data_IF_678322202650
#
_entry.id   IF_678322202650
#
_cell.length_a   1.000
_cell.length_b   1.000
_cell.length_c   1.000
_cell.angle_alpha   90.00
_cell.angle_beta   90.00
_cell.angle_gamma   90.00
#
_symmetry.space_group_name_H-M   'P 1'
#
loop_
_entity.id
_entity.type
_entity.pdbx_description
1 polymer ?
#
# COMPACT_ATOMS: atom_id res chain seq x y z
N UNK A 1 19.26 -10.01 2.14
CA UNK A 1 18.94 -8.32 1.61
C UNK A 1 18.21 -7.44 3.09
N UNK A 2 18.27 -6.19 3.02
CA UNK A 2 18.15 -5.82 4.19
C UNK A 2 16.40 -5.33 3.94
N UNK A 3 16.02 -5.39 5.25
CA UNK A 3 14.02 -5.50 4.95
C UNK A 3 13.63 -3.55 5.03
N UNK A 4 14.71 -3.08 5.41
CA UNK A 4 14.97 -1.72 4.87
C UNK A 4 14.70 -1.19 3.48
N UNK A 5 15.79 -2.14 2.97
CA UNK A 5 15.84 -1.84 1.37
C UNK A 5 14.05 -1.99 0.93
N UNK A 6 13.95 -3.04 1.26
CA UNK A 6 12.33 -3.58 0.67
C UNK A 6 11.38 -2.33 0.64
N UNK A 7 11.65 -1.89 2.05
CA UNK A 7 10.84 -0.88 2.15
C UNK A 7 10.74 0.48 1.29
N UNK A 8 11.75 0.58 1.62
CA UNK A 8 12.12 1.63 0.54
C UNK A 8 12.08 1.82 -0.87
N UNK A 9 11.78 0.63 -1.31
CA UNK A 9 11.46 0.41 -2.88
C UNK A 9 10.23 0.97 -3.08
N UNK A 10 9.35 -0.18 -2.06
CA UNK A 10 7.90 0.18 -2.23
C UNK A 10 7.59 1.29 -1.90
N UNK A 11 8.38 1.99 -0.72
CA UNK A 11 8.27 3.68 -0.75
C UNK A 11 8.22 4.36 -2.00
N UNK A 12 8.76 4.57 -2.80
CA UNK A 12 9.85 4.98 -3.65
C UNK A 12 8.54 4.51 -4.72
N UNK A 13 8.58 3.19 -5.23
CA UNK A 13 7.01 2.49 -6.26
C UNK A 13 5.76 3.66 -5.70
N UNK A 14 5.54 3.37 -4.44
CA UNK A 14 3.89 3.85 -4.56
C UNK A 14 3.99 5.36 -4.39
N UNK A 15 4.72 6.38 -4.12
CA UNK A 15 4.63 7.53 -4.28
C UNK A 15 5.09 8.42 -5.49
N UNK A 16 5.40 7.66 -6.30
CA UNK A 16 6.08 8.21 -7.90
C UNK A 16 4.19 7.11 -9.28
N UNK A 17 3.86 6.19 -8.72
CA UNK A 17 2.95 5.41 -9.32
C UNK A 17 1.80 6.06 -9.10
N UNK A 18 1.07 5.86 -7.74
CA UNK A 18 0.14 5.85 -7.18
C UNK A 18 -0.40 6.77 -6.41
N UNK A 19 0.25 7.11 -4.80
CA UNK A 19 0.46 7.99 -4.01
C UNK A 19 0.72 7.49 -3.07
N UNK A 20 1.67 8.47 -1.92
CA UNK A 20 2.41 8.40 -1.10
C UNK A 20 1.67 7.30 0.15
N UNK A 21 2.73 5.70 0.30
CA UNK A 21 1.97 5.05 1.30
C UNK A 21 1.69 5.92 2.86
N UNK A 22 0.61 5.52 3.12
CA UNK A 22 0.33 6.20 5.03
C UNK A 22 0.85 4.70 5.32
N UNK A 23 0.96 3.52 5.64
CA UNK A 23 1.18 2.21 6.19
C UNK A 23 1.79 0.95 5.09
N UNK A 24 2.90 0.80 5.70
CA UNK A 24 3.42 -0.81 5.24
C UNK A 24 2.59 -1.50 6.18
N UNK A 25 1.70 -2.33 5.68
CA UNK A 25 0.81 -3.23 7.00
C UNK A 25 1.73 -4.33 7.36
N UNK A 26 2.44 -5.04 6.30
CA UNK A 26 2.92 -6.49 6.40
C UNK A 26 4.78 -6.79 5.19
N UNK A 27 5.24 -7.10 5.53
CA UNK A 27 6.15 -8.01 4.58
C UNK A 27 6.56 -8.95 4.64
N UNK A 28 6.27 -10.35 4.15
CA UNK A 28 6.73 -11.38 3.98
C UNK A 28 7.80 -12.10 2.40
N UNK A 29 8.20 -12.75 3.05
CA UNK A 29 9.25 -12.95 1.73
C UNK A 29 7.90 -14.32 1.02
N UNK A 30 8.06 -14.54 -0.18
CA UNK A 30 7.75 -15.91 -0.63
C UNK A 30 8.84 -16.48 -1.62
N UNK A 31 8.04 -17.02 -2.71
CA UNK A 31 9.30 -18.24 -3.40
C UNK A 31 9.83 -17.22 -4.58
N UNK A 32 9.12 -16.02 -4.55
CA UNK A 32 9.55 -15.32 -5.91
C UNK A 32 10.52 -13.53 -5.36
N UNK A 33 10.58 -13.50 -3.84
CA UNK A 33 10.77 -12.54 -3.29
C UNK A 33 10.04 -12.15 -1.97
N UNK A 34 9.15 -11.18 -2.03
CA UNK A 34 8.39 -10.66 -0.96
C UNK A 34 7.17 -10.06 -1.13
N UNK A 35 5.81 -10.31 -0.42
CA UNK A 35 4.50 -10.00 -0.54
C UNK A 35 4.33 -8.81 0.26
N UNK A 36 3.85 -7.74 -0.24
CA UNK A 36 4.07 -6.84 1.27
C UNK A 36 2.19 -6.16 1.05
N UNK A 37 1.85 -5.98 1.88
CA UNK A 37 0.12 -5.14 2.34
C UNK A 37 0.40 -3.58 2.35
N UNK A 38 0.12 -2.59 1.63
CA UNK A 38 0.68 -1.28 1.52
C UNK A 38 -1.08 -0.57 2.03
N UNK A 39 -1.31 0.54 2.87
CA UNK A 39 -2.25 1.11 3.17
C UNK A 39 -1.65 2.66 2.32
N UNK A 40 -2.81 3.13 1.83
CA UNK A 40 -2.32 4.49 0.83
C UNK A 40 -3.84 5.41 1.09
N UNK A 41 -3.70 6.19 1.72
CA UNK A 41 -4.74 7.63 1.65
C UNK A 41 -5.02 8.11 -0.14
N UNK A 42 -6.21 7.20 -0.62
CA UNK A 42 -7.01 7.68 -1.51
C UNK A 42 -8.09 9.27 -1.20
N UNK A 43 -7.11 10.33 -1.47
CA UNK A 43 -8.44 11.91 -1.75
C UNK A 43 -9.15 11.47 -2.61
N UNK A 44 -10.22 11.69 -3.16
CA UNK A 44 -11.24 12.14 -4.23
C UNK A 44 -11.61 13.60 -4.13
N UNK A 45 -11.54 14.57 -5.39
CA UNK A 45 -11.53 15.66 -5.25
C UNK A 45 -13.18 16.17 -4.43
N UNK A 46 -13.79 15.48 -4.86
CA UNK A 46 -15.46 15.20 -4.15
C UNK A 46 -15.29 14.95 -2.63
N UNK A 47 -15.04 13.92 -1.68
CA UNK A 47 -14.35 14.10 -0.84
C UNK A 47 -13.84 15.20 0.08
N UNK A 48 -13.21 15.83 -0.80
CA UNK A 48 -12.55 17.57 -0.29
C UNK A 48 -13.40 18.59 -0.51
N UNK A 49 -14.31 18.54 -1.36
CA UNK A 49 -15.30 19.52 -1.58
C UNK A 49 -16.65 19.02 -0.41
N UNK A 50 -16.97 18.31 0.01
CA UNK A 50 -17.99 17.48 1.32
C UNK A 50 -17.63 17.45 2.62
N UNK A 51 -16.22 17.56 2.86
CA UNK A 51 -15.71 17.07 3.87
C UNK A 51 -16.24 15.78 4.63
N UNK A 52 -15.72 14.65 3.47
CA UNK A 52 -16.15 13.74 3.81
C UNK A 52 -14.58 12.72 4.20
N UNK A 53 -14.99 11.53 4.67
CA UNK A 53 -14.32 10.60 5.08
C UNK A 53 -12.65 10.84 4.32
N UNK A 54 -11.81 10.33 4.27
CA UNK A 54 -11.14 10.29 3.59
C UNK A 54 -10.63 8.50 3.08
N UNK A 55 -10.65 7.82 2.14
CA UNK A 55 -10.64 6.55 1.72
C UNK A 55 -9.06 5.93 2.32
N UNK A 56 -9.06 4.51 2.28
CA UNK A 56 -7.89 3.72 2.36
C UNK A 56 -8.22 2.99 1.86
N UNK A 57 -7.39 2.92 0.75
CA UNK A 57 -6.62 1.94 -0.10
C UNK A 57 -5.70 0.79 0.30
N UNK A 58 -6.23 -0.75 0.55
CA UNK A 58 -5.10 -1.33 0.78
C UNK A 58 -4.89 -2.19 -0.73
N UNK A 59 -3.18 -2.62 -0.62
CA UNK A 59 -2.88 -2.77 -1.80
C UNK A 59 -2.09 -3.80 -1.57
N UNK A 60 -2.13 -5.20 -2.42
CA UNK A 60 -1.04 -6.15 -2.37
C UNK A 60 -0.03 -6.19 -3.28
N UNK A 61 0.82 -5.99 -3.18
CA UNK A 61 2.61 -5.84 -4.09
C UNK A 61 3.59 -7.03 -3.78
N UNK A 62 4.04 -7.18 -5.53
CA UNK A 62 5.40 -8.30 -4.97
C UNK A 62 6.41 -7.29 -5.75
N UNK A 63 7.46 -7.49 -4.44
CA UNK A 63 8.52 -7.33 -5.30
C UNK A 63 9.62 -8.85 -5.17
N UNK A 64 10.56 -8.58 -6.47
CA UNK A 64 11.19 -9.73 -6.77
C UNK A 64 12.25 -9.95 -5.85
N UNK A 65 12.80 -10.80 -6.39
CA UNK A 65 14.47 -10.84 -5.66
C UNK A 65 15.74 -9.60 -5.91
N UNK A 66 15.17 -8.91 -7.74
CA UNK A 66 16.48 -8.03 -7.83
C UNK A 66 15.58 -6.54 -7.56
N UNK A 67 14.84 -6.63 -6.35
CA UNK A 67 14.34 -5.45 -6.07
C UNK A 67 13.35 -4.59 -6.51
N UNK A 68 12.73 -5.25 -7.63
CA UNK A 68 11.59 -4.84 -8.32
C UNK A 68 10.00 -5.04 -8.23
N UNK A 69 9.81 -3.84 -7.80
CA UNK A 69 7.84 -4.53 -8.19
C UNK A 69 7.61 -4.86 -9.20
N UNK A 70 7.02 -5.81 -8.78
CA UNK A 70 6.33 -6.79 -10.31
C UNK A 70 5.29 -6.40 -10.83
N UNK A 71 4.16 -6.02 -9.26
CA UNK A 71 3.10 -6.22 -9.51
C UNK A 71 2.16 -5.85 -7.91
N UNK A 72 0.82 -4.73 -8.56
CA UNK A 72 0.41 -4.30 -7.41
C UNK A 72 -1.03 -4.34 -7.57
N UNK A 73 -1.73 -4.65 -6.64
CA UNK A 73 -3.86 -4.57 -6.98
C UNK A 73 -3.95 -3.82 -5.61
N UNK A 74 -5.41 -2.96 -5.98
CA UNK A 74 -5.51 -2.78 -5.01
C UNK A 74 -6.70 -3.64 -4.16
N UNK A 75 -7.10 -4.20 -3.29
CA UNK A 75 -7.45 -5.34 -2.72
C UNK A 75 -9.04 -4.66 -2.00
N UNK A 76 -8.72 -3.82 -1.05
CA UNK A 76 -10.10 -3.27 -0.74
C UNK A 76 -9.71 -1.44 -0.67
N UNK A 77 -11.00 -1.01 -0.89
CA UNK A 77 -10.81 0.69 -0.47
C UNK A 77 -11.94 0.75 0.73
N UNK A 78 -11.87 1.25 2.18
CA UNK A 78 -12.83 1.66 2.95
C UNK A 78 -12.98 3.31 3.60
N UNK A 79 -13.69 4.00 3.79
CA UNK A 79 -13.69 4.93 4.86
C UNK A 79 -12.41 4.64 5.72
N UNK A 80 -11.30 5.84 5.83
CA UNK A 80 -10.60 5.74 7.22
C UNK A 80 -11.06 5.38 8.50
N UNK A 81 -12.86 6.15 8.59
CA UNK A 81 -12.94 6.13 10.08
C UNK A 81 -13.93 4.49 10.42
N UNK A 82 -13.61 3.43 9.22
CA UNK A 82 -14.00 1.94 9.21
C UNK A 82 -13.32 1.55 10.32
N UNK A 83 -13.91 0.85 11.20
CA UNK A 83 -12.95 -0.13 12.47
C UNK A 83 -12.49 -1.23 11.70
N UNK A 84 -11.48 -1.89 11.35
CA UNK A 84 -10.91 -3.05 10.90
C UNK A 84 -11.26 -3.75 12.26
N UNK A 85 -11.76 -5.52 12.23
CA UNK A 85 -11.71 -6.06 13.18
C UNK A 85 -10.53 -7.38 12.41
N UNK A 86 -9.69 -7.58 13.08
CA UNK A 86 -9.06 -8.57 12.63
C UNK A 86 -9.48 -9.50 13.15
N UNK A 87 -9.65 -10.73 11.55
CA UNK A 87 -9.63 -12.21 12.08
C UNK A 87 -9.24 -12.85 12.82
#
# INVERSE_FOLDING_TARGET
>A
MSMRKILDEIHVFFEEYINPPHKVISVKPNDEGWEAFVEVLEEREYMKAYAKDELIGVYHTQVNEEMEVVSFERRSLRPRSEVIVPD
#
